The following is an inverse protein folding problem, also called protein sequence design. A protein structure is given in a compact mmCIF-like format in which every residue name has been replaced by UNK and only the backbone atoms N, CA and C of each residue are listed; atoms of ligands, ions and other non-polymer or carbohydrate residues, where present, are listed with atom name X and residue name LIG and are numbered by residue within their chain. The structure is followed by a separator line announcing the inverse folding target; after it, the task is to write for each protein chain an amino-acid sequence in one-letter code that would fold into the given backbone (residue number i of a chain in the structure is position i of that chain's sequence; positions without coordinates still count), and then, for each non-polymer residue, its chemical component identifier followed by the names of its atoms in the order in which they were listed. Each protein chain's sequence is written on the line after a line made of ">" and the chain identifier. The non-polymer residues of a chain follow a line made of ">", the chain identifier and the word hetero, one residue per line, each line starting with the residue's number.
data_IF_201181330145
#
_entry.id   IF_201181330145
#
_cell.length_a   1.000
_cell.length_b   1.000
_cell.length_c   1.000
_cell.angle_alpha   90.00
_cell.angle_beta   90.00
_cell.angle_gamma   90.00
#
_symmetry.space_group_name_H-M   'P 1'
#
loop_
_entity.id
_entity.type
_entity.pdbx_description
1 polymer ?
#
# COMPACT_ATOMS: atom_id res chain seq x y z
N UNK A 1 15.32 3.81 9.73
CA UNK A 1 14.27 2.47 8.82
C UNK A 1 14.21 3.56 7.91
N UNK A 2 13.63 2.55 6.68
CA UNK A 2 13.09 3.40 5.81
C UNK A 2 12.01 1.81 4.75
N UNK A 3 10.88 2.68 4.77
CA UNK A 3 9.90 1.47 4.07
C UNK A 3 10.32 2.15 2.19
N UNK A 4 10.55 0.89 1.63
CA UNK A 4 10.64 1.22 0.12
C UNK A 4 9.70 0.04 -0.89
N UNK A 5 9.01 1.03 -1.66
CA UNK A 5 8.73 -0.07 -2.68
C UNK A 5 9.57 -0.95 -2.96
N UNK A 6 8.63 -1.97 -3.22
CA UNK A 6 10.15 -3.44 -3.76
C UNK A 6 9.31 -3.68 -5.54
N UNK A 7 8.20 -3.82 -5.45
CA UNK A 7 7.45 -4.24 -6.81
C UNK A 7 5.92 -4.14 -7.05
N UNK A 8 5.17 -4.73 -8.07
CA UNK A 8 4.01 -5.43 -8.00
C UNK A 8 4.65 -6.47 -8.42
N UNK A 9 4.44 -7.85 -7.76
CA UNK A 9 4.11 -9.05 -8.77
C UNK A 9 3.48 -9.21 -9.43
N UNK A 10 3.48 -9.43 -10.60
CA UNK A 10 2.44 -9.94 -11.16
C UNK A 10 2.24 -11.35 -12.20
N UNK A 11 1.68 -12.69 -12.17
CA UNK A 11 1.63 -13.53 -12.50
C UNK A 11 1.10 -13.36 -13.93
N UNK A 12 2.07 -13.68 -15.02
CA UNK A 12 1.80 -13.54 -16.26
C UNK A 12 1.47 -14.97 -17.02
N UNK A 13 0.19 -15.24 -16.57
CA UNK A 13 -0.35 -16.84 -16.94
C UNK A 13 -0.50 -15.76 -18.37
N UNK A 14 0.32 -17.29 -19.42
CA UNK A 14 0.03 -16.85 -20.87
C UNK A 14 -1.19 -16.97 -21.49
N UNK A 15 -1.20 -16.08 -22.91
CA UNK A 15 -2.79 -15.11 -23.08
C UNK A 15 -3.50 -16.19 -23.66
N UNK A 16 -3.42 -17.43 -22.82
CA UNK A 16 -5.09 -18.34 -23.55
C UNK A 16 -5.87 -18.57 -22.20
N UNK A 17 -5.56 -17.93 -21.23
CA UNK A 17 -6.71 -18.25 -20.28
C UNK A 17 -7.36 -16.52 -19.97
N UNK A 18 -8.01 -15.81 -20.84
CA UNK A 18 -8.68 -14.87 -20.67
C UNK A 18 -9.94 -14.64 -19.25
N UNK A 19 -9.60 -15.40 -18.67
CA UNK A 19 -9.96 -15.11 -17.00
C UNK A 19 -9.31 -15.12 -15.66
N UNK A 20 -8.09 -15.02 -16.05
CA UNK A 20 -7.26 -15.38 -14.63
C UNK A 20 -7.04 -13.88 -14.37
N UNK A 21 -7.51 -13.70 -13.13
CA UNK A 21 -7.37 -12.33 -12.51
C UNK A 21 -5.91 -11.51 -12.10
N UNK A 22 -5.30 -11.27 -13.41
CA UNK A 22 -3.81 -10.81 -13.78
C UNK A 22 -3.56 -9.28 -12.27
N UNK A 23 -3.98 -8.88 -11.74
CA UNK A 23 -3.84 -8.27 -10.43
C UNK A 23 -2.66 -8.70 -10.13
N UNK A 24 -1.62 -8.09 -10.13
CA UNK A 24 -0.33 -8.47 -9.04
C UNK A 24 -0.75 -7.80 -8.07
N UNK A 25 0.71 -8.40 -7.20
CA UNK A 25 0.74 -7.75 -5.99
C UNK A 25 1.98 -7.08 -5.16
N UNK A 26 1.53 -5.72 -4.42
CA UNK A 26 2.75 -5.38 -3.98
C UNK A 26 4.03 -6.36 -2.83
N UNK A 27 4.54 -5.76 -3.54
CA UNK A 27 5.94 -6.35 -2.26
C UNK A 27 6.54 -4.97 -1.53
N UNK A 28 6.73 -4.90 -0.49
CA UNK A 28 7.46 -4.18 0.46
C UNK A 28 8.67 -4.42 0.70
N UNK A 29 10.04 -3.40 0.75
CA UNK A 29 11.21 -3.84 0.94
C UNK A 29 11.21 -2.75 2.44
N UNK A 30 11.48 -3.20 3.76
CA UNK A 30 12.09 -2.57 5.13
C UNK A 30 13.49 -2.41 5.34
N UNK A 31 13.95 -1.30 5.17
CA UNK A 31 15.97 -1.44 5.21
C UNK A 31 15.66 -0.38 6.46
N UNK A 32 16.39 -1.49 7.46
CA UNK A 32 16.90 -1.54 8.89
C UNK A 32 18.43 -1.01 9.05
N UNK A 33 18.67 0.48 9.59
CA UNK A 33 20.35 0.24 9.36
C UNK A 33 20.81 -0.21 10.66
N UNK A 34 21.55 -0.91 11.05
CA UNK A 34 22.38 -1.67 12.09
C UNK A 34 22.91 -0.60 13.28
N UNK A 35 22.40 -0.85 14.45
CA UNK A 35 22.53 0.10 15.71
C UNK A 35 24.15 -0.08 16.08
N UNK A 36 25.16 -0.17 16.14
CA UNK A 36 26.67 -0.33 16.23
C UNK A 36 27.54 -0.47 15.58
N UNK A 37 28.72 0.43 15.46
CA UNK A 37 29.78 0.73 14.87
C UNK A 37 30.03 0.60 13.57
N UNK A 38 29.38 -0.44 12.25
CA UNK A 38 29.57 -0.85 11.59
C UNK A 38 28.48 -0.13 10.69
N UNK A 39 28.62 1.11 9.95
CA UNK A 39 28.22 1.88 9.00
C UNK A 39 28.09 0.99 7.54
N UNK A 40 28.68 0.38 7.40
CA UNK A 40 28.38 -0.73 6.21
C UNK A 40 27.36 -1.67 6.36
N UNK A 41 27.35 -1.65 6.99
CA UNK A 41 26.09 -3.25 6.82
C UNK A 41 24.37 -2.73 7.20
N UNK A 42 23.53 -3.24 6.46
CA UNK A 42 22.47 -3.30 7.26
C UNK A 42 21.28 -4.27 7.04
N UNK A 43 20.12 -4.36 7.50
CA UNK A 43 19.30 -5.81 7.52
C UNK A 43 18.10 -5.04 6.32
N UNK A 44 18.04 -5.93 5.54
CA UNK A 44 16.77 -5.37 4.63
C UNK A 44 15.80 -6.98 4.77
N UNK A 45 14.50 -6.39 5.27
CA UNK A 45 13.37 -7.57 5.14
C UNK A 45 12.46 -7.02 3.78
N UNK A 46 12.46 -8.39 3.23
CA UNK A 46 10.86 -8.18 1.92
C UNK A 46 9.80 -8.96 2.66
N UNK A 47 8.35 -8.02 2.57
CA UNK A 47 7.76 -8.11 3.15
C UNK A 47 6.59 -8.56 1.92
N UNK A 48 5.67 -9.45 2.04
CA UNK A 48 4.80 -10.21 0.81
C UNK A 48 4.25 -11.03 1.61
N UNK A 49 2.46 -10.49 0.91
CA UNK A 49 1.10 -11.33 1.35
C UNK A 49 0.93 -11.90 0.11
N UNK A 50 1.48 -12.35 -0.80
CA UNK A 50 0.88 -13.25 -2.32
C UNK A 50 2.16 -13.74 -2.54
N UNK A 51 2.14 -13.56 -4.27
CA UNK A 51 3.02 -14.49 -4.93
C UNK A 51 4.31 -14.32 -4.67
N UNK A 52 5.62 -15.60 -4.14
CA UNK A 52 6.40 -15.14 -3.95
C UNK A 52 6.78 -15.58 -2.16
N UNK A 53 5.80 -16.37 -1.38
CA UNK A 53 5.57 -16.54 -0.65
C UNK A 53 5.79 -18.42 -0.16
N UNK A 54 6.16 -18.92 -1.22
CA UNK A 54 7.14 -20.08 -1.34
C UNK A 54 8.28 -20.04 -1.02
N UNK A 55 8.77 -18.96 -1.07
CA UNK A 55 10.58 -18.28 -0.55
C UNK A 55 10.67 -18.43 0.84
N UNK A 56 9.30 -18.07 1.68
CA UNK A 56 9.45 -17.78 2.93
C UNK A 56 9.60 -18.63 3.64
N UNK A 57 9.96 -18.31 4.92
CA UNK A 57 10.52 -19.83 6.21
C UNK A 57 9.04 -20.09 6.31
N UNK A 58 8.48 -21.06 6.55
CA UNK A 58 7.58 -21.91 7.22
C UNK A 58 7.78 -22.20 8.64
N UNK A 59 7.35 -21.66 9.31
CA UNK A 59 7.27 -22.93 11.06
C UNK A 59 6.08 -23.69 11.37
N UNK A 60 6.55 -24.80 11.77
CA UNK A 60 5.34 -25.74 11.79
C UNK A 60 5.16 -25.30 13.26
N UNK A 61 3.58 -25.21 13.83
CA UNK A 61 2.72 -25.44 14.62
C UNK A 61 2.22 -26.62 14.91
N UNK A 62 2.67 -26.96 16.64
CA UNK A 62 2.83 -28.40 16.75
C UNK A 62 1.45 -28.64 17.76
N UNK A 63 0.69 -27.65 17.48
CA UNK A 63 -0.83 -27.64 18.73
C UNK A 63 -2.10 -28.66 18.11
N UNK A 64 -2.02 -29.38 19.06
CA UNK A 64 -3.70 -30.33 18.56
C UNK A 64 -4.42 -29.60 19.10
N UNK A 65 -6.11 -29.56 17.94
CA UNK A 65 -5.67 -30.81 17.29
C UNK A 65 -5.14 -30.88 15.43
N UNK A 66 -4.88 -29.30 15.27
CA UNK A 66 -4.94 -29.44 13.92
C UNK A 66 -3.60 -28.46 13.74
N UNK A 67 -2.24 -29.75 13.37
CA UNK A 67 -0.72 -28.87 13.17
C UNK A 67 -1.22 -28.08 12.21
N UNK A 68 -0.67 -26.85 11.92
CA UNK A 68 -0.55 -25.98 10.65
C UNK A 68 1.22 -25.75 10.76
N UNK A 69 0.65 -24.80 9.73
CA UNK A 69 2.32 -24.48 9.07
C UNK A 69 2.50 -23.18 8.69
N UNK A 70 2.54 -22.11 9.64
CA UNK A 70 1.99 -20.94 9.04
C UNK A 70 3.50 -20.63 8.67
N UNK A 71 2.95 -19.33 7.49
CA UNK A 71 4.14 -18.85 7.58
C UNK A 71 4.61 -17.83 7.48
N UNK A 72 5.67 -17.03 7.72
CA UNK A 72 5.98 -15.41 7.58
C UNK A 72 6.08 -14.99 6.67
N UNK A 73 5.05 -13.59 6.63
CA UNK A 73 5.13 -12.89 5.39
C UNK A 73 6.42 -12.16 5.38
N UNK A 74 7.05 -12.00 6.05
CA UNK A 74 8.69 -11.19 6.15
C UNK A 74 9.65 -11.94 6.15
N UNK A 75 10.71 -11.83 5.10
CA UNK A 75 12.08 -12.30 4.95
C UNK A 75 13.30 -11.43 5.39
N UNK A 76 14.28 -11.81 6.27
CA UNK A 76 14.76 -10.60 6.79
C UNK A 76 16.06 -11.24 6.88
N UNK A 77 17.07 -10.37 5.68
CA UNK A 77 18.36 -10.54 4.82
C UNK A 77 19.36 -9.69 5.74
N UNK A 78 19.91 -10.65 6.62
CA UNK A 78 20.83 -9.78 7.53
C UNK A 78 22.23 -9.63 7.16
N UNK A 79 22.63 -8.62 7.48
CA UNK A 79 24.16 -8.12 6.69
C UNK A 79 24.51 -7.34 5.82
N UNK A 80 23.54 -7.17 4.95
CA UNK A 80 23.90 -6.61 3.46
C UNK A 80 24.63 -5.48 3.61
N UNK A 81 25.44 -5.13 2.37
CA UNK A 81 26.33 -4.40 2.23
C UNK A 81 25.66 -3.22 1.77
N UNK A 82 26.08 -2.24 2.25
CA UNK A 82 25.41 -0.95 2.24
C UNK A 82 26.15 -0.10 0.58
N UNK A 83 27.20 -0.66 0.42
CA UNK A 83 27.28 -0.23 -1.15
C UNK A 83 26.52 -1.53 -2.28
N UNK A 84 26.53 -2.29 -1.67
CA UNK A 84 25.52 -3.26 -2.71
C UNK A 84 24.50 -2.79 -2.65
N UNK A 85 23.60 -1.85 -1.45
CA UNK A 85 21.97 -1.45 -1.46
C UNK A 85 21.97 -0.21 -1.89
N UNK A 86 22.79 0.67 -2.23
CA UNK A 86 23.32 1.65 -2.51
C UNK A 86 23.57 1.77 -4.13
N UNK A 87 23.32 0.34 -4.75
CA UNK A 87 23.71 0.63 -6.10
C UNK A 87 22.77 0.48 -7.33
N UNK A 88 22.92 1.67 -7.86
CA UNK A 88 21.52 1.95 -9.20
C UNK A 88 21.22 0.39 -9.74
N UNK A 89 22.27 -0.27 -9.90
CA UNK A 89 21.76 -1.85 -10.81
C UNK A 89 20.83 -2.91 -9.68
N UNK A 90 21.24 -2.57 -8.11
CA UNK A 90 20.49 -3.68 -7.59
C UNK A 90 18.80 -2.94 -7.48
N UNK A 91 18.95 -1.51 -7.33
CA UNK A 91 17.42 -0.91 -7.57
C UNK A 91 16.84 -1.37 -9.08
N UNK A 92 17.29 -0.82 -10.13
CA UNK A 92 16.75 -1.19 -11.13
C UNK A 92 16.88 -2.54 -11.34
N UNK A 93 16.99 -3.95 -11.12
CA UNK A 93 16.41 -4.87 -11.03
C UNK A 93 15.19 -5.13 -9.87
N UNK A 94 15.51 -4.49 -9.17
CA UNK A 94 13.88 -4.61 -8.61
C UNK A 94 13.09 -3.66 -9.00
N UNK A 95 12.75 -2.68 -9.59
CA UNK A 95 11.91 -1.88 -10.02
C UNK A 95 11.65 -2.31 -11.66
N UNK A 96 12.63 -3.24 -12.13
CA UNK A 96 12.37 -3.53 -13.51
C UNK A 96 11.02 -5.19 -13.39
N UNK A 97 10.80 -5.39 -12.45
CA UNK A 97 9.50 -5.76 -11.96
C UNK A 97 8.58 -5.32 -12.26
N UNK A 98 8.41 -4.21 -12.02
CA UNK A 98 7.61 -3.21 -11.90
C UNK A 98 7.27 -2.65 -13.52
N UNK A 99 8.11 -2.42 -14.14
CA UNK A 99 8.41 -1.83 -15.75
C UNK A 99 8.10 -3.19 -16.64
N UNK A 100 8.41 -4.14 -16.22
CA UNK A 100 8.43 -5.26 -17.01
C UNK A 100 8.05 -6.76 -16.41
N UNK A 101 7.48 -6.71 -16.08
CA UNK A 101 6.34 -7.87 -15.33
C UNK A 101 6.30 -8.99 -16.54
N UNK A 102 7.17 -10.41 -15.78
CA UNK A 102 6.96 -11.33 -16.83
C UNK A 102 7.73 -12.76 -16.16
N UNK A 103 7.57 -13.90 -16.41
CA UNK A 103 7.80 -14.88 -15.99
C UNK A 103 9.52 -14.44 -15.41
N UNK A 104 10.10 -14.26 -16.35
CA UNK A 104 11.80 -14.46 -15.93
C UNK A 104 11.82 -12.97 -15.07
N UNK A 105 11.38 -12.22 -14.43
CA UNK A 105 11.27 -11.27 -13.77
C UNK A 105 10.49 -11.24 -12.94
N UNK A 106 9.84 -12.22 -12.66
CA UNK A 106 8.44 -11.97 -11.39
C UNK A 106 9.22 -13.02 -9.77
N UNK A 107 8.69 -13.47 -9.12
CA UNK A 107 9.08 -13.60 -7.87
C UNK A 107 10.39 -14.65 -8.03
N UNK A 108 10.49 -15.28 -8.82
CA UNK A 108 11.99 -16.62 -8.82
C UNK A 108 13.21 -15.75 -9.35
N UNK A 109 12.81 -14.21 -10.16
CA UNK A 109 13.78 -13.66 -10.06
C UNK A 109 14.25 -12.64 -9.09
N UNK A 110 13.42 -12.01 -8.25
CA UNK A 110 13.76 -11.57 -6.94
C UNK A 110 14.01 -12.22 -6.21
N UNK A 111 13.63 -13.45 -5.97
CA UNK A 111 14.25 -14.00 -4.71
C UNK A 111 15.34 -15.28 -5.00
N UNK A 112 15.41 -15.69 -6.30
CA UNK A 112 16.56 -16.20 -6.73
C UNK A 112 17.62 -15.61 -7.06
N UNK A 113 17.79 -14.93 -6.90
CA UNK A 113 19.08 -13.70 -7.80
C UNK A 113 19.45 -12.38 -6.79
N UNK A 114 18.01 -11.64 -7.12
CA UNK A 114 18.36 -10.38 -6.43
C UNK A 114 18.70 -10.39 -4.87
N UNK A 115 17.80 -11.03 -4.54
CA UNK A 115 18.05 -10.71 -3.19
C UNK A 115 19.39 -11.42 -2.55
N UNK A 116 19.02 -12.97 -3.01
CA UNK A 116 20.88 -13.32 -2.91
C UNK A 116 22.48 -12.15 -2.71
N UNK A 117 22.10 -11.78 -4.05
CA UNK A 117 23.18 -10.62 -4.67
C UNK A 117 23.33 -9.85 -3.42
N UNK A 118 22.04 -8.87 -2.81
CA UNK A 118 22.27 -7.93 -1.47
C UNK A 118 23.25 -8.54 -0.10
N UNK A 119 23.33 -9.88 0.27
CA UNK A 119 24.04 -10.09 1.15
C UNK A 119 24.65 -11.26 1.13
N UNK A 120 25.07 -12.08 0.15
CA UNK A 120 26.13 -12.37 -0.70
C UNK A 120 25.66 -13.79 -0.16
N UNK A 121 24.14 -14.54 0.30
CA UNK A 121 24.12 -15.44 0.90
C UNK A 121 22.93 -16.27 0.83
N UNK A 122 22.96 -17.36 0.28
CA UNK A 122 21.93 -18.36 -0.22
C UNK A 122 20.79 -18.39 0.54
N UNK A 123 19.30 -17.99 0.32
CA UNK A 123 18.15 -17.70 0.96
C UNK A 123 17.91 -18.51 2.07
N UNK A 124 17.88 -19.68 1.90
CA UNK A 124 17.83 -20.54 3.36
C UNK A 124 18.81 -20.13 4.48
N UNK A 125 19.83 -19.29 4.08
CA UNK A 125 20.96 -19.19 4.83
C UNK A 125 20.40 -18.16 6.30
N UNK A 126 19.29 -17.50 5.96
CA UNK A 126 18.80 -15.87 6.49
C UNK A 126 17.69 -16.46 7.34
N UNK A 127 17.56 -17.22 7.64
CA UNK A 127 16.89 -18.04 9.09
C UNK A 127 17.88 -18.13 10.27
N UNK A 128 17.58 -17.17 11.18
CA UNK A 128 18.46 -16.66 12.57
C UNK A 128 17.28 -16.14 13.37
N UNK A 129 18.17 -15.56 14.71
CA UNK A 129 17.28 -15.34 15.60
C UNK A 129 16.58 -13.60 15.50
N UNK A 130 17.52 -12.76 14.90
CA UNK A 130 16.98 -12.00 14.51
C UNK A 130 15.44 -11.96 13.92
N UNK A 131 15.55 -12.66 12.39
CA UNK A 131 14.45 -12.98 11.94
C UNK A 131 13.27 -13.26 12.64
N UNK A 132 13.53 -14.47 13.48
CA UNK A 132 12.35 -14.84 14.38
C UNK A 132 11.80 -13.69 15.57
N UNK A 133 12.55 -12.53 15.72
CA UNK A 133 12.60 -11.49 16.98
C UNK A 133 11.39 -10.26 15.98
N UNK A 134 11.71 -10.61 14.90
CA UNK A 134 10.88 -9.21 13.82
C UNK A 134 10.00 -9.77 13.42
N UNK A 135 10.29 -11.27 13.14
CA UNK A 135 8.47 -11.95 12.08
C UNK A 135 7.65 -12.32 13.12
N UNK A 136 6.23 -12.39 13.04
CA UNK A 136 5.40 -13.24 13.62
C UNK A 136 4.85 -14.66 12.42
N UNK A 137 4.70 -16.14 12.48
CA UNK A 137 4.21 -16.81 11.74
C UNK A 137 2.56 -16.15 12.00
N UNK A 138 2.28 -16.35 10.70
CA UNK A 138 0.83 -15.84 10.50
C UNK A 138 0.20 -16.70 9.61
N UNK A 139 -1.48 -17.40 9.72
CA UNK A 139 -2.03 -17.84 9.02
C UNK A 139 -2.33 -17.38 7.73
N UNK A 140 -1.69 -17.59 6.61
CA UNK A 140 -1.76 -16.71 5.37
C UNK A 140 -2.86 -17.80 4.69
N UNK A 141 -3.83 -17.13 3.79
CA UNK A 141 -4.71 -17.92 3.17
C UNK A 141 -4.27 -18.79 2.47
N UNK A 142 -4.35 -20.25 1.41
CA UNK A 142 -3.49 -20.95 0.69
C UNK A 142 -3.79 -20.28 -0.54
N UNK A 143 -4.10 -18.89 -1.16
CA UNK A 143 -3.70 -18.48 -2.19
C UNK A 143 -3.03 -16.99 -1.87
N UNK A 144 -2.92 -16.98 -0.95
CA UNK A 144 -1.81 -15.38 -0.69
C UNK A 144 -2.90 -14.29 -0.24
N UNK A 145 -2.72 -13.05 -0.02
CA UNK A 145 -3.57 -11.91 -0.02
C UNK A 145 -3.20 -11.00 -0.67
N UNK A 146 -3.86 -10.47 -1.82
CA UNK A 146 -2.94 -9.87 -2.80
C UNK A 146 -3.05 -7.99 -2.56
N UNK A 147 -3.84 -8.11 -1.06
CA UNK A 147 -4.33 -6.65 -0.81
C UNK A 147 -3.07 -5.63 -0.13
N UNK A 148 -2.59 -4.91 -0.95
CA UNK A 148 -1.46 -3.91 -0.30
C UNK A 148 -1.85 -3.04 0.97
N UNK A 149 -3.25 -3.27 1.39
CA UNK A 149 -3.24 -2.56 3.00
C UNK A 149 -2.74 -3.99 4.34
N UNK A 150 -3.07 -5.01 3.33
CA UNK A 150 -2.50 -5.68 4.43
C UNK A 150 -0.49 -6.29 4.38
N UNK A 151 -0.20 -5.87 3.16
CA UNK A 151 1.23 -5.61 3.09
C UNK A 151 1.72 -4.71 3.73
N UNK A 152 0.95 -3.44 3.72
CA UNK A 152 1.82 -1.91 4.73
C UNK A 152 1.30 -2.41 6.08
N UNK A 153 0.60 -3.16 6.35
CA UNK A 153 -0.04 -3.68 7.90
C UNK A 153 1.52 -4.45 7.95
N UNK A 154 1.82 -5.70 7.57
CA UNK A 154 2.62 -6.29 7.82
C UNK A 154 4.24 -5.35 7.71
N UNK A 155 4.59 -4.70 6.76
CA UNK A 155 5.67 -4.10 6.95
C UNK A 155 5.56 -2.89 7.84
N UNK A 156 4.46 -2.42 8.73
CA UNK A 156 4.52 -1.19 9.40
C UNK A 156 5.00 -2.36 11.23
N UNK A 157 4.39 -3.54 11.22
CA UNK A 157 4.50 -4.18 12.32
C UNK A 157 6.22 -4.63 11.73
N UNK A 158 6.61 -4.83 11.48
CA UNK A 158 7.79 -5.47 11.58
C UNK A 158 8.83 -4.33 11.83
N UNK A 159 8.60 -3.05 11.21
CA UNK A 159 9.39 -1.88 10.94
C UNK A 159 9.05 -1.77 12.42
N UNK A 160 8.06 -1.84 12.97
CA UNK A 160 8.36 -1.88 14.66
C UNK A 160 8.74 -2.34 15.85
N UNK A 161 8.99 -3.53 15.39
CA UNK A 161 9.40 -4.57 16.24
C UNK A 161 11.19 -4.60 15.69
N UNK A 162 11.39 -4.00 14.69
CA UNK A 162 12.84 -3.76 13.85
C UNK A 162 13.42 -2.34 15.44
N UNK A 163 12.46 -1.58 15.58
CA UNK A 163 12.79 -0.31 16.44
C UNK A 163 12.67 -0.48 17.60
N UNK A 164 12.59 -2.06 18.21
CA UNK A 164 12.93 -2.47 19.36
C UNK A 164 11.86 -2.69 20.23
N UNK A 165 10.23 -2.09 19.35
CA UNK A 165 9.08 -2.68 20.21
C UNK A 165 9.04 -4.21 20.63
N UNK A 166 8.46 -4.07 21.56
CA UNK A 166 7.75 -5.68 21.79
C UNK A 166 6.39 -6.04 20.78
N UNK A 167 5.75 -7.30 20.27
CA UNK A 167 5.31 -7.98 19.75
C UNK A 167 4.01 -7.26 19.73
N UNK A 168 3.61 -7.39 21.12
CA UNK A 168 2.27 -6.76 21.39
C UNK A 168 2.19 -5.23 21.02
N UNK A 169 3.29 -4.27 21.25
CA UNK A 169 3.16 -3.04 20.89
C UNK A 169 3.19 -2.23 19.21
N UNK A 170 4.22 -3.36 18.90
CA UNK A 170 4.38 -3.23 17.37
C UNK A 170 2.95 -3.41 16.81
N UNK A 171 2.14 -4.93 17.32
CA UNK A 171 0.66 -5.13 16.93
C UNK A 171 -0.03 -3.81 17.20
N UNK A 172 -0.26 -3.30 18.41
CA UNK A 172 -0.88 -2.14 18.46
C UNK A 172 -1.08 -0.82 17.79
N UNK A 173 0.17 -0.66 17.67
CA UNK A 173 0.61 0.36 16.48
C UNK A 173 0.48 0.30 14.96
N UNK A 174 0.77 -1.06 14.25
CA UNK A 174 0.37 -1.30 13.45
C UNK A 174 -1.14 -1.94 12.72
N UNK A 175 -1.45 -2.40 13.43
CA UNK A 175 -3.57 -2.78 13.50
C UNK A 175 -4.21 -2.02 14.05
N UNK A 176 -4.27 -1.17 15.51
CA UNK A 176 -5.16 -0.75 15.90
C UNK A 176 -5.00 0.88 15.59
N UNK A 177 -3.72 1.03 16.04
CA UNK A 177 -3.10 3.30 15.74
C UNK A 177 -3.16 3.55 14.41
N UNK A 178 -3.19 2.91 13.94
CA UNK A 178 -3.08 2.89 11.64
C UNK A 178 -4.84 2.97 11.75
N UNK A 179 -5.64 2.50 11.97
CA UNK A 179 -7.06 2.42 11.68
C UNK A 179 -7.36 3.31 12.49
N UNK A 180 -6.65 3.59 13.32
CA UNK A 180 -7.67 5.04 14.41
C UNK A 180 -7.19 6.25 13.77
N UNK A 181 -5.75 6.30 13.42
CA UNK A 181 -5.30 7.52 12.68
C UNK A 181 -6.20 7.75 11.03
N UNK A 182 -6.48 6.69 10.20
CA UNK A 182 -7.68 6.44 8.95
C UNK A 182 -8.80 7.25 9.72
N UNK A 183 -9.26 6.38 10.89
CA UNK A 183 -10.71 6.80 11.32
C UNK A 183 -10.77 8.32 11.75
N UNK A 184 -10.24 8.98 12.15
CA UNK A 184 -9.60 10.31 12.42
C UNK A 184 -9.34 11.42 11.65
N UNK A 185 -9.16 10.92 10.47
CA UNK A 185 -8.51 11.79 9.02
C UNK A 185 -10.08 11.55 8.22
N UNK A 186 -10.99 10.23 8.39
CA UNK A 186 -11.98 10.24 7.59
C UNK A 186 -12.82 11.41 8.92
N UNK A 187 -13.03 11.33 9.64
CA UNK A 187 -13.95 12.32 10.92
C UNK A 187 -13.44 13.71 10.75
N UNK A 188 -12.23 14.25 10.68
CA UNK A 188 -11.76 15.53 9.73
C UNK A 188 -12.57 15.91 8.39
N UNK A 189 -12.49 14.82 7.43
CA UNK A 189 -13.27 14.87 6.14
C UNK A 189 -14.65 15.14 6.37
N UNK A 190 -15.95 14.41 7.16
CA UNK A 190 -16.73 14.33 6.74
C UNK A 190 -17.20 15.72 6.89
N UNK A 191 -18.14 16.32 6.21
CA UNK A 191 -18.94 17.31 5.91
C UNK A 191 -19.87 17.55 6.87
N UNK A 192 -20.31 19.09 7.76
CA UNK A 192 -20.86 19.36 8.82
C UNK A 192 -22.26 19.18 8.10
N UNK A 193 -22.65 19.04 6.92
CA UNK A 193 -24.03 19.29 6.06
C UNK A 193 -24.68 17.99 5.35
N UNK A 194 -25.29 17.32 5.84
CA UNK A 194 -25.94 16.06 5.00
C UNK A 194 -26.41 15.87 3.58
N UNK A 195 -26.20 17.27 3.05
CA UNK A 195 -26.52 17.67 1.11
C UNK A 195 -25.44 16.65 0.66
N UNK A 196 -23.85 17.11 1.29
CA UNK A 196 -22.92 16.71 0.73
C UNK A 196 -22.37 15.23 0.78
N UNK A 197 -23.22 14.88 1.57
CA UNK A 197 -22.74 13.25 1.93
C UNK A 197 -23.11 12.11 1.15
N UNK A 198 -22.26 11.20 0.34
CA UNK A 198 -23.27 10.33 -0.20
C UNK A 198 -23.80 9.03 0.21
N UNK A 199 -24.81 8.21 0.42
CA UNK A 199 -24.68 7.06 1.32
C UNK A 199 -23.63 6.05 0.97
N UNK A 200 -22.85 6.10 0.44
CA UNK A 200 -21.57 5.00 0.09
C UNK A 200 -20.65 5.79 0.66
N UNK A 201 -20.54 7.22 0.91
CA UNK A 201 -19.33 7.52 2.04
C UNK A 201 -19.86 7.00 3.22
N UNK A 202 -20.55 7.17 4.35
CA UNK A 202 -21.21 6.72 5.51
C UNK A 202 -21.14 4.99 5.49
N UNK A 203 -21.76 4.63 4.33
CA UNK A 203 -21.27 2.64 4.46
C UNK A 203 -19.59 2.91 4.98
N UNK A 204 -19.20 3.49 4.22
CA UNK A 204 -17.41 3.40 4.41
C UNK A 204 -17.08 3.69 5.65
N UNK A 205 -17.53 4.72 5.89
CA UNK A 205 -17.47 5.21 7.35
C UNK A 205 -17.40 4.37 8.68
N UNK A 206 -18.90 3.49 8.57
CA UNK A 206 -19.36 2.05 9.40
C UNK A 206 -18.31 1.18 8.82
N UNK A 207 -17.96 0.95 7.70
CA UNK A 207 -16.55 -0.26 7.65
C UNK A 207 -15.12 0.30 8.39
N UNK A 208 -15.09 1.52 8.63
CA UNK A 208 -13.87 1.53 8.66
C UNK A 208 -14.21 1.49 10.44
N UNK A 209 -15.06 2.42 10.78
CA UNK A 209 -14.96 2.39 12.50
C UNK A 209 -15.62 0.57 12.64
N UNK A 210 -15.95 -0.37 12.16
CA UNK A 210 -16.00 -1.79 12.19
C UNK A 210 -14.95 -2.17 12.28
N UNK A 211 -13.94 -2.10 11.63
CA UNK A 211 -12.75 -2.40 11.30
C UNK A 211 -11.60 -2.15 12.21
N UNK A 212 -11.60 -0.72 13.00
CA UNK A 212 -11.13 -0.71 14.07
C UNK A 212 -11.01 -1.17 15.38
N UNK A 213 -12.87 -1.32 15.66
CA UNK A 213 -13.38 -1.99 17.15
C UNK A 213 -12.90 -3.07 16.50
N UNK A 214 -13.03 -4.12 15.72
CA UNK A 214 -12.47 -5.80 15.63
C UNK A 214 -11.29 -5.56 15.51
N UNK A 215 -10.09 -4.72 14.95
CA UNK A 215 -8.97 -5.06 15.17
C UNK A 215 -7.88 -4.79 17.02
N UNK A 216 -9.10 -3.78 17.54
CA UNK A 216 -8.42 -3.54 18.64
C UNK A 216 -9.20 -4.83 19.94
N UNK A 217 -10.39 -5.16 19.42
CA UNK A 217 -11.05 -6.23 20.12
C UNK A 217 -9.58 -8.15 19.96
N UNK A 218 -9.54 -7.77 18.74
CA UNK A 218 -8.51 -9.39 18.62
C UNK A 218 -7.14 -8.97 18.72
N UNK A 219 -6.92 -7.64 19.33
CA UNK A 219 -5.99 -7.39 19.94
C UNK A 219 -5.77 -7.44 21.51
N UNK A 220 -6.91 -6.98 22.24
CA UNK A 220 -7.06 -7.36 23.38
C UNK A 220 -7.45 -9.15 23.30
N UNK A 221 -8.00 -9.68 22.84
CA UNK A 221 -8.08 -10.79 22.65
C UNK A 221 -6.75 -11.55 22.97
N UNK A 222 -5.69 -11.26 22.54
CA UNK A 222 -4.52 -11.96 21.52
C UNK A 222 -3.50 -11.30 22.54
N UNK A 223 -3.84 -10.53 23.38
CA UNK A 223 -2.60 -9.77 24.04
C UNK A 223 -3.02 -9.30 25.80
N UNK A 224 -4.00 -9.60 25.87
CA UNK A 224 -5.21 -9.27 27.29
C UNK A 224 -4.05 -9.59 28.25
N UNK A 225 -3.28 -10.36 28.38
CA UNK A 225 -2.53 -9.88 29.60
C UNK A 225 -1.30 -9.22 29.38
N UNK A 226 -1.16 -8.58 28.30
CA UNK A 226 0.18 -7.94 28.29
C UNK A 226 0.04 -6.81 28.88
N UNK A 227 0.80 -5.91 29.74
CA UNK A 227 0.41 -4.47 30.15
C UNK A 227 0.60 -3.97 29.32
N UNK A 228 1.01 -3.53 27.75
CA UNK A 228 0.36 -2.81 26.91
C UNK A 228 -0.91 -3.50 25.66
N UNK A 229 -1.24 -2.47 25.18
CA UNK A 229 -1.33 -0.98 25.51
C UNK A 229 -2.34 -0.71 27.06
N UNK A 230 -2.25 0.49 27.40
CA UNK A 230 -3.09 0.83 28.67
C UNK A 230 -4.37 0.58 28.57
N UNK A 231 -4.93 -0.41 29.41
CA UNK A 231 -6.54 -0.02 29.11
C UNK A 231 -7.35 0.69 28.86
N UNK A 232 -7.13 2.07 29.28
CA UNK A 232 -7.54 3.65 28.58
C UNK A 232 -7.63 3.48 27.60
N UNK A 233 -6.00 3.27 26.99
CA UNK A 233 -6.57 3.02 25.12
C UNK A 233 -7.16 2.58 24.26
N UNK A 234 -7.70 1.28 24.90
CA UNK A 234 -8.65 0.64 24.33
C UNK A 234 -10.54 1.06 24.43
N UNK A 235 -10.01 2.49 25.51
CA UNK A 235 -11.54 3.42 25.88
C UNK A 235 -11.63 4.16 24.88
N UNK A 236 -10.37 4.94 24.02
CA UNK A 236 -9.88 5.99 23.39
C UNK A 236 -10.43 5.62 22.44
N UNK A 237 -10.47 4.39 22.03
CA UNK A 237 -10.58 3.71 20.52
C UNK A 237 -12.20 3.60 20.83
N UNK A 238 -12.68 3.28 21.66
CA UNK A 238 -14.35 2.98 22.00
C UNK A 238 -14.84 4.07 21.62
N UNK A 239 -14.02 5.19 22.27
CA UNK A 239 -14.66 6.79 22.27
C UNK A 239 -14.63 7.56 20.88
N UNK A 240 -13.51 6.82 20.39
CA UNK A 240 -13.42 7.62 18.84
C UNK A 240 -14.50 6.92 18.12
N UNK A 241 -14.55 5.30 18.13
CA UNK A 241 -15.56 4.77 16.69
C UNK A 241 -16.75 5.53 17.20
N UNK A 242 -17.31 5.70 18.96
CA UNK A 242 -18.98 5.99 18.78
C UNK A 242 -19.09 7.44 18.46
N UNK A 243 -18.03 8.37 18.74
CA UNK A 243 -18.04 9.83 18.50
C UNK A 243 -18.35 9.82 16.88
N UNK A 244 -17.78 9.12 15.81
CA UNK A 244 -17.81 9.07 14.60
C UNK A 244 -18.88 8.54 14.31
N UNK A 245 -19.51 7.44 14.74
CA UNK A 245 -20.50 6.48 14.26
C UNK A 245 -22.02 7.58 14.76
N UNK A 246 -21.54 8.45 16.20
CA UNK A 246 -22.79 9.15 16.26
C UNK A 246 -22.68 10.24 14.84
N UNK A 247 -22.04 10.86 14.94
CA UNK A 247 -21.81 11.74 13.78
C UNK A 247 -22.01 11.82 12.06
N UNK A 248 -21.83 10.22 11.84
CA UNK A 248 -23.11 9.45 10.82
C UNK A 248 -24.23 9.40 10.96
N UNK A 249 -24.87 9.04 11.85
CA UNK A 249 -26.11 9.02 12.65
C UNK A 249 -26.96 10.46 12.56
N UNK A 250 -26.39 11.10 12.87
CA UNK A 250 -26.62 12.76 12.76
C UNK A 250 -26.91 13.03 11.59
N UNK A 251 -25.87 12.50 10.54
CA UNK A 251 -26.56 12.96 9.05
C UNK A 251 -26.77 12.22 8.37
N UNK A 252 -27.41 11.03 8.59
CA UNK A 252 -28.41 10.26 7.99
C UNK A 252 -29.73 11.17 8.43
N UNK A 253 -29.70 11.22 9.82
CA UNK A 253 -31.16 11.92 10.02
C UNK A 253 -31.73 13.06 10.05
N UNK A 254 -30.26 14.10 9.38
CA UNK A 254 -30.06 15.09 9.02
C UNK A 254 -30.21 15.67 7.70
N UNK A 255 -29.88 14.58 6.85
CA UNK A 255 -30.33 14.24 5.18
C UNK A 255 -32.12 13.51 4.75
N UNK A 256 -32.65 14.10 5.79
CA UNK A 256 -34.22 13.77 5.81
C UNK A 256 -34.89 13.05 4.21
N UNK A 257 -35.64 11.67 4.46
CA UNK A 257 -35.19 11.07 3.13
C UNK A 257 -34.45 11.40 2.12
N UNK A 258 -32.99 10.48 2.55
CA UNK A 258 -31.77 9.96 1.49
C UNK A 258 -32.50 9.30 0.69
N UNK A 259 -33.40 9.51 -0.40
CA UNK A 259 -34.40 8.10 -1.90
C UNK A 259 -33.10 7.83 -1.69
N UNK A 260 -33.61 5.82 -1.30
CA UNK A 260 -33.26 5.30 -1.77
C UNK A 260 -33.40 5.52 -3.45
N UNK A 261 -32.10 5.34 -3.89
CA UNK A 261 -31.80 5.20 -5.06
C UNK A 261 -32.87 4.23 -5.85
N UNK A 262 -34.16 3.77 -5.22
CA UNK A 262 -34.44 2.75 -6.56
C UNK A 262 -35.22 3.31 -7.97
N UNK A 263 -34.89 2.41 -8.73
CA UNK A 263 -35.61 3.34 -9.77
C UNK A 263 -36.66 3.33 -9.76
N UNK A 264 -37.69 4.69 -10.32
CA UNK A 264 -38.97 4.86 -10.21
C UNK A 264 -39.14 3.63 -11.19
N UNK A 265 -40.40 3.27 -10.59
CA UNK A 265 -41.40 1.89 -11.12
C UNK A 265 -41.92 2.33 -12.20
N UNK A 266 -41.49 1.21 -13.54
CA UNK A 266 -41.71 2.06 -15.00
C UNK A 266 -43.32 1.74 -15.15
N UNK A 267 -44.10 3.49 -14.86
CA UNK A 267 -45.35 3.48 -15.47
C UNK A 267 -45.21 3.82 -16.94
N UNK A 268 -44.64 3.06 -18.11
CA UNK A 268 -44.90 4.21 -19.27
C UNK A 268 -46.50 4.54 -19.21
N UNK A 269 -46.66 6.36 -19.73
CA UNK A 269 -47.29 6.97 -20.62
C UNK A 269 -46.41 7.62 -21.84
N UNK A 270 -46.05 7.21 -22.74
CA UNK A 270 -45.94 8.02 -23.92
C UNK A 270 -44.83 9.11 -23.80
N UNK A 271 -43.92 9.44 -24.31
CA UNK A 271 -43.08 10.11 -25.31
C UNK A 271 -43.63 11.35 -25.10
N UNK A 272 -42.89 12.52 -24.11
CA UNK A 272 -42.73 13.77 -24.12
C UNK A 272 -41.04 13.93 -24.79
N UNK A 273 -40.69 14.35 -25.69
CA UNK A 273 -39.25 14.03 -26.76
C UNK A 273 -38.49 15.33 -25.94
N UNK A 274 -38.56 16.04 -24.78
CA UNK A 274 -38.01 16.66 -23.58
C UNK A 274 -37.50 15.94 -22.38
N UNK A 275 -37.70 14.63 -22.40
CA UNK A 275 -37.35 14.06 -21.31
C UNK A 275 -35.73 12.66 -21.41
N UNK A 276 -35.25 12.72 -22.72
CA UNK A 276 -34.12 12.01 -23.42
C UNK A 276 -32.64 12.90 -22.39
N UNK A 277 -32.67 13.94 -21.34
CA UNK A 277 -31.65 14.01 -20.50
C UNK A 277 -31.51 13.45 -19.49
N UNK A 278 -30.75 11.82 -19.22
CA UNK A 278 -29.54 11.11 -18.39
C UNK A 278 -28.62 11.56 -18.24
N UNK A 279 -29.01 12.32 -17.03
CA UNK A 279 -27.62 12.94 -16.23
C UNK A 279 -26.24 12.09 -16.15
N UNK A 280 -26.88 10.87 -15.64
CA UNK A 280 -25.51 9.65 -15.36
C UNK A 280 -25.28 8.41 -15.86
N UNK A 281 -25.88 8.28 -17.16
CA UNK A 281 -25.26 6.95 -17.65
C UNK A 281 -25.52 6.74 -19.49
N UNK A 282 -24.64 7.81 -20.01
CA UNK A 282 -24.50 7.24 -21.20
C UNK A 282 -23.44 7.07 -22.21
N UNK A 283 -23.05 6.13 -21.20
CA UNK A 283 -22.27 4.99 -22.27
C UNK A 283 -22.56 3.44 -22.14
N UNK A 284 -23.68 3.33 -23.22
CA UNK A 284 -23.49 1.89 -24.01
C UNK A 284 -24.00 2.46 -25.14
N UNK A 285 -23.30 2.98 -26.18
CA UNK A 285 -23.35 2.78 -27.66
C UNK A 285 -24.77 3.42 -28.20
N UNK A 286 -24.98 4.43 -29.14
CA UNK A 286 -25.66 4.74 -29.76
C UNK A 286 -24.16 4.86 -31.22
N UNK A 287 -24.23 4.22 -32.06
CA UNK A 287 -23.44 4.18 -33.63
C UNK A 287 -23.08 5.67 -33.32
N UNK A 288 -21.76 6.02 -33.12
CA UNK A 288 -21.19 7.42 -33.26
C UNK A 288 -20.60 7.97 -34.61
N UNK A 289 -21.65 9.28 -34.71
CA UNK A 289 -21.08 10.13 -36.10
C UNK A 289 -19.34 10.65 -35.88
N UNK A 290 -19.13 10.55 -34.50
CA UNK A 290 -17.40 11.36 -34.63
C UNK A 290 -16.49 10.01 -35.45
N UNK A 291 -16.88 9.09 -35.42
CA UNK A 291 -15.67 8.00 -36.18
C UNK A 291 -15.39 8.27 -37.94
N UNK A 292 -16.46 9.63 -38.26
CA UNK A 292 -16.10 10.14 -39.21
C UNK A 292 -14.81 11.38 -39.77
N UNK A 293 -14.84 11.64 -38.69
CA UNK A 293 -13.92 12.98 -38.35
C UNK A 293 -12.44 12.86 -38.61
N UNK A 294 -11.84 11.50 -38.16
CA UNK A 294 -10.38 11.69 -37.91
C UNK A 294 -10.14 11.56 -36.63
N UNK A 295 -9.25 11.01 -35.67
CA UNK A 295 -8.51 12.18 -34.27
C UNK A 295 -8.27 12.97 -34.44
N UNK A 296 -8.75 13.72 -34.36
CA UNK A 296 -8.44 15.26 -33.10
C UNK A 296 -7.63 15.36 -32.39
N UNK A 297 -6.63 15.07 -32.71
CA UNK A 297 -5.37 14.92 -31.88
C UNK A 297 -5.28 15.95 -30.72
N UNK A 298 -5.66 16.10 -29.27
CA UNK A 298 -5.99 17.15 -28.71
C UNK A 298 -4.65 18.14 -28.82
N UNK A 299 -4.27 19.27 -28.71
CA UNK A 299 -3.20 19.90 -28.46
C UNK A 299 -2.77 19.50 -26.88
N UNK A 300 -1.72 18.86 -27.04
CA UNK A 300 -1.18 18.28 -26.18
C UNK A 300 -0.03 19.58 -25.18
N UNK A 301 -0.94 19.43 -24.47
CA UNK A 301 0.04 20.96 -23.71
C UNK A 301 0.80 20.16 -22.52
N UNK A 302 2.17 19.78 -23.68
CA UNK A 302 3.31 19.47 -22.51
C UNK A 302 3.98 21.08 -21.27
N UNK A 303 3.82 20.42 -20.39
CA UNK A 303 4.17 21.08 -19.00
C UNK A 303 5.50 20.98 -18.59
N UNK A 304 6.40 21.88 -18.83
CA UNK A 304 7.58 21.42 -18.87
C UNK A 304 8.48 21.12 -17.14
N UNK A 305 8.86 19.87 -17.16
CA UNK A 305 9.05 19.81 -16.02
C UNK A 305 10.69 20.00 -15.88
N UNK A 306 10.57 20.98 -14.74
CA UNK A 306 12.03 21.61 -14.28
C UNK A 306 12.90 20.80 -12.99
N UNK A 307 13.06 19.96 -13.27
CA UNK A 307 14.37 19.59 -12.08
C UNK A 307 15.35 20.01 -11.92
N UNK A 308 15.71 21.27 -12.66
CA UNK A 308 16.38 22.52 -12.08
C UNK A 308 16.02 22.94 -10.71
N UNK A 309 14.85 22.44 -10.39
CA UNK A 309 14.01 23.26 -9.27
C UNK A 309 14.43 22.35 -7.75
N UNK A 310 15.27 21.10 -8.03
CA UNK A 310 15.47 20.20 -6.71
C UNK A 310 16.91 21.43 -6.56
N UNK A 311 16.78 20.86 -4.93
CA UNK A 311 18.11 21.24 -4.39
C UNK A 311 19.11 20.48 -4.27
N UNK A 312 20.03 20.92 -4.44
CA UNK A 312 21.46 20.34 -4.77
C UNK A 312 22.13 19.42 -3.29
N UNK A 313 22.19 20.18 -2.02
CA UNK A 313 22.20 19.89 -1.49
C UNK A 313 21.45 20.19 -0.12
N UNK A 314 20.58 19.32 1.04
CA UNK A 314 19.53 19.47 1.79
C UNK A 314 20.38 19.72 3.08
N UNK A 315 20.32 20.75 4.06
CA UNK A 315 21.12 21.43 5.07
C UNK A 315 20.04 20.87 6.60
N UNK A 316 18.95 20.87 6.17
CA UNK A 316 17.45 21.28 7.19
C UNK A 316 16.85 20.04 7.12
N UNK A 317 16.15 19.81 8.03
CA UNK A 317 14.88 19.08 7.98
C UNK A 317 13.42 20.00 7.71
N UNK A 318 13.42 21.15 7.44
CA UNK A 318 12.28 21.76 6.72
C UNK A 318 12.98 21.82 5.14
N UNK A 319 14.23 22.11 4.53
CA UNK A 319 14.49 22.19 3.06
C UNK A 319 13.90 20.47 2.77
N UNK A 320 14.55 19.43 3.40
CA UNK A 320 13.67 18.05 3.15
C UNK A 320 12.45 17.91 3.01
N UNK A 321 11.83 18.52 3.90
CA UNK A 321 10.49 17.88 3.48
C UNK A 321 9.39 19.12 2.38
N UNK A 322 10.25 20.14 1.94
CA UNK A 322 9.75 20.74 1.08
C UNK A 322 10.34 20.16 -0.26
N UNK A 323 11.60 19.59 -0.40
CA UNK A 323 12.48 19.10 -1.76
C UNK A 323 11.46 17.60 -1.68
N UNK A 324 11.28 16.74 -0.40
CA UNK A 324 10.06 16.00 -0.60
C UNK A 324 8.61 16.36 -1.55
N UNK A 325 7.93 17.24 -0.94
CA UNK A 325 7.28 17.84 -1.61
C UNK A 325 7.13 18.95 -3.09
N UNK A 326 8.64 18.70 -3.20
CA UNK A 326 8.77 19.38 -4.99
C UNK A 326 9.14 17.63 -5.17
N UNK A 327 9.72 17.12 -5.42
CA UNK A 327 9.91 15.70 -5.74
C UNK A 327 8.67 14.77 -6.13
N UNK A 328 7.37 15.11 -5.19
CA UNK A 328 6.32 14.47 -5.17
C UNK A 328 5.25 15.16 -6.91
N UNK A 329 5.60 16.32 -6.73
CA UNK A 329 4.77 17.33 -7.46
C UNK A 329 5.27 16.76 -9.58
N UNK A 330 6.93 17.15 -9.20
CA UNK A 330 7.64 16.74 -10.35
C UNK A 330 7.34 15.17 -10.84
N UNK A 331 6.85 13.82 -10.17
CA UNK A 331 6.72 12.79 -10.11
C UNK A 331 5.27 12.76 -10.91
N UNK A 332 4.32 13.30 -9.97
CA UNK A 332 3.18 13.59 -10.44
C UNK A 332 2.83 13.82 -12.25
N UNK A 333 3.87 15.15 -12.28
CA UNK A 333 3.55 15.65 -13.97
C UNK A 333 4.61 14.87 -14.67
N UNK A 334 5.39 13.72 -14.48
CA UNK A 334 5.96 12.78 -15.11
C UNK A 334 5.13 12.07 -15.15
N UNK A 335 4.83 11.52 -14.45
CA UNK A 335 3.46 10.13 -14.59
C UNK A 335 2.36 10.66 -15.12
N UNK A 336 1.75 11.46 -15.19
CA UNK A 336 0.67 12.39 -15.91
C UNK A 336 1.09 12.72 -17.50
N UNK A 337 1.97 12.12 -17.89
CA UNK A 337 2.56 12.77 -18.93
C UNK A 337 3.81 11.79 -19.71
N UNK A 338 3.50 10.56 -19.12
CA UNK A 338 4.05 9.41 -19.40
C UNK A 338 4.35 8.62 -20.85
N UNK A 339 3.05 8.79 -21.48
CA UNK A 339 2.57 8.56 -22.75
C UNK A 339 3.22 9.63 -24.23
N UNK A 340 3.93 10.87 -23.31
CA UNK A 340 4.08 11.81 -24.49
C UNK A 340 5.58 11.93 -23.99
N UNK A 341 6.22 11.61 -23.10
CA UNK A 341 8.14 11.66 -22.59
C UNK A 341 8.44 10.55 -22.77
N UNK A 342 9.15 9.93 -23.87
CA UNK A 342 9.58 8.62 -24.13
C UNK A 342 10.43 8.37 -22.81
N UNK A 343 11.26 9.28 -22.30
CA UNK A 343 11.93 8.37 -21.14
C UNK A 343 11.57 9.06 -19.83
N UNK A 344 9.95 9.04 -19.78
CA UNK A 344 9.28 9.48 -18.18
C UNK A 344 9.56 8.53 -17.18
N UNK A 345 9.77 7.09 -17.35
CA UNK A 345 10.62 6.74 -16.53
C UNK A 345 11.56 6.64 -16.20
N UNK A 346 12.61 7.03 -16.97
CA UNK A 346 13.81 6.77 -16.53
C UNK A 346 14.03 8.55 -15.53
N UNK A 347 13.23 9.78 -15.92
CA UNK A 347 13.41 10.76 -15.40
C UNK A 347 12.76 11.15 -13.82
N UNK A 348 11.58 9.63 -13.97
CA UNK A 348 11.03 9.44 -12.87
C UNK A 348 12.00 9.21 -11.66
N UNK A 349 12.46 8.05 -12.32
CA UNK A 349 13.57 7.04 -11.21
C UNK A 349 14.58 8.01 -11.33
N UNK A 350 15.48 8.99 -11.88
CA UNK A 350 16.74 10.13 -11.40
C UNK A 350 16.02 11.07 -10.56
N UNK A 351 14.41 11.37 -10.72
CA UNK A 351 13.96 12.42 -9.61
C UNK A 351 14.13 11.83 -8.12
N UNK A 352 13.89 10.48 -8.29
CA UNK A 352 13.50 9.79 -7.23
C UNK A 352 15.24 9.37 -6.70
N UNK A 353 16.19 8.62 -7.51
CA UNK A 353 17.51 8.62 -6.86
C UNK A 353 17.98 10.27 -6.63
N UNK A 354 17.69 11.03 -7.38
CA UNK A 354 18.21 12.72 -6.64
C UNK A 354 18.12 12.66 -4.87
N UNK A 355 16.54 12.67 -4.73
CA UNK A 355 16.15 12.79 -3.70
C UNK A 355 16.73 11.80 -2.15
N UNK A 356 16.94 10.20 -2.75
CA UNK A 356 17.52 9.66 -2.46
C UNK A 356 19.01 9.85 -1.77
N UNK A 357 19.63 10.38 -2.61
CA UNK A 357 21.20 10.71 -2.50
C UNK A 357 21.76 12.04 -1.56
N UNK A 358 20.72 12.85 -2.49
CA UNK A 358 21.07 13.56 -1.11
C UNK A 358 19.93 14.68 0.04
N UNK A 359 19.14 13.50 0.32
CA UNK A 359 18.45 13.72 1.52
C UNK A 359 19.12 12.79 2.76
N UNK A 360 20.33 12.27 2.29
CA UNK A 360 20.89 11.61 3.22
C UNK A 360 22.18 12.07 3.64
N UNK A 361 22.73 13.29 3.31
CA UNK A 361 23.76 13.46 4.13
C UNK A 361 23.34 14.68 4.86
#
# INVERSE_FOLDING_TARGET
>A
MALLPAGWLCNSVSKEEEDADDSGHCVLLVLVRGTKDSSETCDLAVVNTGDGLQYHPVVASGQAPHPSMPLRDSLVLSGCSRAGLCSSGFWYLIYRQLLFPCDSNGPRFLYGVVLPFANKKPLRLNGGSKSEKWTRPLPIPAGGDKSFALCVERAMLLCFAAAGLSIDEASWWAMVRSRVGLLETIEEALPTEASKTTPGELALVHVAASALCRAAAEHAHHFGRSRYPAPAAYEEVRGLADRVLQKVVLLEESGGQLQSAQPPPAAMPLLQESATRFEHFERLVKEDVEKLKGEVDPPRILIPVLTSRLPVSIRTPLEAASCCRLTAQLLTLLINQQDQIAHAPASCFAVVAHLLTFATE
#
